data_IF_518390977540
#
_entry.id   IF_518390977540
#
_cell.length_a   1.000
_cell.length_b   1.000
_cell.length_c   1.000
_cell.angle_alpha   90.00
_cell.angle_beta   90.00
_cell.angle_gamma   90.00
#
_symmetry.space_group_name_H-M   'P 1'
#
loop_
_entity.id
_entity.type
_entity.pdbx_description
1 polymer ?
#
# COMPACT_ATOMS: atom_id res chain seq x y z
N UNK A 1 -11.33 62.11 5.60
CA UNK A 1 -11.64 60.96 4.70
C UNK A 1 -10.33 61.26 4.16
N UNK A 2 -9.81 59.68 4.55
CA UNK A 2 -7.96 59.25 3.96
C UNK A 2 -8.89 57.70 3.50
N UNK A 3 -7.84 56.80 2.83
CA UNK A 3 -8.68 56.03 2.25
C UNK A 3 -8.82 54.26 3.12
N UNK A 4 -9.92 54.10 3.68
CA UNK A 4 -9.85 52.60 4.05
C UNK A 4 -10.76 51.71 3.05
N UNK A 5 -10.36 51.35 2.30
CA UNK A 5 -10.81 50.46 1.03
C UNK A 5 -10.06 50.09 0.13
N UNK A 6 -9.25 49.32 0.78
CA UNK A 6 -8.12 48.57 0.06
C UNK A 6 -7.70 47.09 0.47
N UNK A 7 -8.15 47.06 1.84
CA UNK A 7 -7.23 45.63 2.88
C UNK A 7 -8.35 44.75 2.38
N UNK A 8 -9.68 44.69 2.05
CA UNK A 8 -10.73 43.53 2.13
C UNK A 8 -10.75 42.38 0.30
N UNK A 9 -10.43 43.10 -0.19
CA UNK A 9 -9.85 42.38 -1.58
C UNK A 9 -9.50 41.26 -1.75
N UNK A 10 -8.03 41.32 -0.96
CA UNK A 10 -6.93 40.52 -0.81
C UNK A 10 -7.64 38.89 -0.22
N UNK A 11 -8.11 38.98 0.69
CA UNK A 11 -8.15 37.79 1.93
C UNK A 11 -9.82 36.91 0.67
N UNK A 12 -10.11 37.49 0.10
CA UNK A 12 -11.52 36.26 -0.71
C UNK A 12 -10.88 35.57 -2.25
N UNK A 13 -9.74 36.02 -2.28
CA UNK A 13 -8.90 35.28 -3.61
C UNK A 13 -8.11 34.03 -2.57
N UNK A 14 -8.55 33.57 -1.27
CA UNK A 14 -7.77 32.26 -0.78
C UNK A 14 -8.69 31.15 -1.02
N UNK A 15 -9.97 31.84 -1.31
CA UNK A 15 -10.83 30.83 -1.66
C UNK A 15 -11.33 29.78 -2.43
N UNK A 16 -10.40 30.09 -3.34
CA UNK A 16 -10.20 29.47 -4.52
C UNK A 16 -9.33 28.83 -5.48
N UNK A 17 -9.09 28.11 -4.26
CA UNK A 17 -7.99 26.33 -5.47
C UNK A 17 -9.25 25.39 -4.27
N UNK A 18 -10.19 25.29 -4.11
CA UNK A 18 -10.93 24.27 -4.05
C UNK A 18 -10.63 22.93 -5.57
N UNK A 19 -9.26 23.01 -5.78
CA UNK A 19 -9.38 22.17 -7.25
C UNK A 19 -9.83 20.39 -6.59
N UNK A 20 -10.77 19.76 -7.95
CA UNK A 20 -10.96 18.82 -7.55
C UNK A 20 -9.95 17.56 -7.34
N UNK A 21 -9.81 16.86 -6.15
CA UNK A 21 -8.84 16.39 -5.69
C UNK A 21 -7.67 16.12 -6.21
N UNK A 22 -6.15 16.07 -6.05
CA UNK A 22 -5.07 15.32 -6.87
C UNK A 22 -5.07 14.29 -5.38
N UNK A 23 -5.99 13.45 -5.87
CA UNK A 23 -5.96 12.02 -5.75
C UNK A 23 -5.42 11.33 -6.72
N UNK A 24 -4.07 10.78 -6.64
CA UNK A 24 -3.45 10.19 -7.64
C UNK A 24 -4.29 8.53 -7.56
N UNK A 25 -3.59 7.99 -8.43
CA UNK A 25 -4.58 6.18 -8.50
C UNK A 25 -4.27 5.86 -6.98
N UNK A 26 -4.79 4.50 -6.88
CA UNK A 26 -4.49 3.91 -5.29
C UNK A 26 -3.34 3.34 -4.86
N UNK A 27 -2.66 2.42 -6.01
CA UNK A 27 -1.18 2.72 -5.97
C UNK A 27 0.20 4.12 -6.00
N UNK A 28 -0.38 5.43 -6.33
CA UNK A 28 0.24 6.58 -6.07
C UNK A 28 -0.05 6.86 -4.66
N UNK A 29 -1.21 6.63 -3.97
CA UNK A 29 -1.65 6.90 -2.96
C UNK A 29 -1.06 5.71 -1.73
N UNK A 30 -0.99 4.72 -1.54
CA UNK A 30 -0.19 3.25 -1.27
C UNK A 30 0.98 4.11 -1.02
N UNK A 31 1.72 4.52 -2.14
CA UNK A 31 3.30 4.52 -2.26
C UNK A 31 3.25 6.23 -1.27
N UNK A 32 2.75 7.26 -1.16
CA UNK A 32 2.72 7.74 -0.37
C UNK A 32 2.54 7.66 1.06
N UNK A 33 2.11 6.59 1.68
CA UNK A 33 1.81 5.91 2.75
C UNK A 33 2.41 5.02 3.38
N UNK A 34 3.07 4.34 2.66
CA UNK A 34 4.24 3.34 3.30
C UNK A 34 5.88 4.11 3.29
N UNK A 35 5.99 3.59 4.47
CA UNK A 35 7.70 4.11 4.99
C UNK A 35 8.67 3.26 4.41
N UNK A 36 8.66 2.22 3.88
CA UNK A 36 9.40 0.86 3.24
C UNK A 36 10.51 0.94 2.64
N UNK A 37 11.44 0.79 2.30
CA UNK A 37 12.65 0.88 1.25
C UNK A 37 12.39 0.93 0.54
N UNK A 38 11.43 -0.45 -0.16
CA UNK A 38 10.78 -0.05 -1.42
C UNK A 38 9.61 0.05 -1.87
N UNK A 39 8.90 0.41 -2.72
CA UNK A 39 7.51 1.15 -3.34
C UNK A 39 7.04 0.08 -4.15
N UNK A 40 5.63 -0.33 -3.72
CA UNK A 40 3.91 -1.15 -4.54
C UNK A 40 4.92 -0.60 -6.51
N UNK A 41 5.07 -1.43 -6.98
CA UNK A 41 5.27 -1.55 -8.89
C UNK A 41 7.00 -1.10 -8.91
N UNK A 42 7.10 -0.87 -7.72
CA UNK A 42 9.12 -0.35 -8.03
C UNK A 42 9.55 -1.78 -8.98
N UNK A 43 10.24 -1.73 -10.23
CA UNK A 43 10.88 -2.45 -10.78
C UNK A 43 12.30 -3.03 -9.83
N UNK A 44 12.59 -4.44 -10.75
CA UNK A 44 13.25 -5.37 -9.48
C UNK A 44 14.50 -5.11 -9.96
N UNK A 45 15.28 -4.09 -11.21
CA UNK A 45 16.32 -3.61 -10.88
C UNK A 45 16.89 -2.78 -10.55
N UNK A 46 16.01 -1.76 -9.51
CA UNK A 46 15.66 -0.80 -8.71
C UNK A 46 15.95 -1.58 -7.11
N UNK A 47 15.50 -2.34 -6.87
CA UNK A 47 15.42 -3.41 -5.67
C UNK A 47 16.53 -4.29 -5.46
N UNK A 48 16.84 -4.48 -6.58
CA UNK A 48 18.48 -5.84 -6.75
C UNK A 48 19.52 -4.65 -6.11
N UNK A 49 19.43 -3.72 -6.13
CA UNK A 49 20.56 -2.90 -5.85
C UNK A 49 20.68 -2.98 -4.50
N UNK A 50 19.80 -3.35 -3.65
CA UNK A 50 19.80 -3.12 -2.19
C UNK A 50 20.00 -4.55 -1.59
N UNK A 51 19.77 -5.54 -2.51
CA UNK A 51 18.92 -7.02 -1.97
C UNK A 51 20.30 -7.59 -1.42
N UNK A 52 21.39 -7.36 -0.59
CA UNK A 52 22.41 -7.57 0.06
C UNK A 52 22.26 -7.02 1.07
N UNK A 53 21.32 -6.20 1.58
CA UNK A 53 20.23 -6.05 2.81
C UNK A 53 19.50 -7.54 3.20
N UNK A 54 18.89 -8.32 2.15
CA UNK A 54 18.28 -9.33 1.78
C UNK A 54 18.40 -10.38 1.93
N UNK A 55 17.63 -11.71 2.55
CA UNK A 55 17.93 -13.15 2.28
C UNK A 55 16.88 -13.30 0.80
N UNK A 56 17.14 -14.03 -0.06
CA UNK A 56 16.50 -14.17 -1.38
C UNK A 56 15.60 -15.32 -0.76
N UNK A 57 14.61 -15.56 -1.39
CA UNK A 57 13.26 -16.80 -1.33
C UNK A 57 13.10 -16.76 -2.83
N UNK A 58 13.40 -18.35 -3.24
CA UNK A 58 12.43 -18.53 -4.84
C UNK A 58 10.91 -19.12 -4.28
N UNK A 59 9.99 -18.51 -5.17
CA UNK A 59 8.97 -18.66 -5.32
C UNK A 59 8.48 -19.60 -7.01
N UNK A 60 7.21 -19.90 -7.18
CA UNK A 60 6.99 -20.23 -8.38
C UNK A 60 6.38 -18.74 -8.44
N UNK A 61 7.02 -18.30 -10.35
CA UNK A 61 6.07 -17.15 -10.76
C UNK A 61 7.22 -15.86 -10.01
N UNK A 62 7.45 -15.96 -8.96
CA UNK A 62 8.08 -15.01 -7.77
C UNK A 62 9.35 -15.01 -7.36
N UNK A 63 9.53 -14.25 -6.33
CA UNK A 63 10.92 -14.32 -5.62
C UNK A 63 10.48 -13.15 -4.82
N UNK A 64 10.92 -13.37 -3.33
CA UNK A 64 11.24 -12.49 -2.43
C UNK A 64 12.80 -12.16 -1.91
N UNK A 65 12.41 -10.85 -1.37
CA UNK A 65 13.73 -10.01 -0.55
C UNK A 65 13.22 -9.88 0.77
N UNK A 66 13.45 -10.63 2.09
CA UNK A 66 13.42 -11.05 3.36
C UNK A 66 14.21 -10.48 4.09
N UNK A 67 14.07 -9.00 5.49
CA UNK A 67 15.38 -9.50 6.78
C UNK A 67 14.21 -9.32 7.34
N UNK A 68 14.90 -9.53 8.72
CA UNK A 68 13.94 -9.40 10.15
C UNK A 68 12.39 -8.73 10.41
N UNK A 69 12.64 -7.42 9.36
CA UNK A 69 11.48 -6.73 9.41
C UNK A 69 10.25 -6.66 8.49
N UNK A 70 10.84 -6.78 7.59
CA UNK A 70 9.69 -6.94 5.88
C UNK A 70 10.19 -7.81 4.98
N UNK A 71 9.18 -8.60 4.24
CA UNK A 71 9.25 -9.43 2.92
C UNK A 71 8.79 -8.77 1.80
N UNK A 72 9.11 -8.61 1.14
CA UNK A 72 8.85 -8.35 -0.59
C UNK A 72 8.89 -9.17 -1.45
N UNK A 73 7.29 -9.31 -1.73
CA UNK A 73 7.23 -9.76 -3.14
C UNK A 73 7.48 -9.75 -4.08
N UNK A 74 8.61 -10.02 -5.43
CA UNK A 74 8.32 -9.62 -6.52
C UNK A 74 8.23 -10.66 -7.33
N UNK A 75 6.78 -10.22 -8.34
CA UNK A 75 6.71 -10.87 -9.56
C UNK A 75 6.52 -10.61 -10.80
N UNK A 76 6.63 -11.38 -12.22
CA UNK A 76 6.83 -11.16 -13.08
C UNK A 76 6.89 -12.31 -14.22
N UNK A 77 7.36 -13.59 -14.06
CA UNK A 77 7.61 -14.58 -14.45
C UNK A 77 7.00 -15.73 -14.32
N UNK A 78 7.10 -17.01 -15.19
CA UNK A 78 6.86 -16.85 -16.95
C UNK A 78 5.60 -16.54 -17.44
N UNK A 79 4.91 -16.07 -16.57
CA UNK A 79 2.84 -16.25 -16.47
C UNK A 79 2.49 -14.97 -15.88
N UNK A 80 2.90 -13.89 -16.61
CA UNK A 80 2.67 -12.32 -15.55
C UNK A 80 2.88 -11.54 -16.81
N UNK A 81 2.10 -10.79 -17.80
CA UNK A 81 2.72 -9.74 -18.29
C UNK A 81 3.01 -8.59 -18.06
N UNK A 82 3.23 -8.07 -16.44
CA UNK A 82 4.20 -6.92 -16.02
C UNK A 82 5.43 -7.34 -16.07
N UNK A 83 6.39 -6.36 -16.28
CA UNK A 83 7.71 -6.31 -15.99
C UNK A 83 7.55 -6.95 -14.30
N UNK A 84 9.26 -7.32 -13.97
CA UNK A 84 9.38 -7.77 -12.59
C UNK A 84 8.85 -6.68 -11.77
N UNK A 85 8.16 -6.90 -10.78
CA UNK A 85 7.62 -5.84 -9.67
C UNK A 85 7.68 -5.83 -8.10
N UNK A 86 7.92 -5.18 -7.81
CA UNK A 86 7.56 -5.39 -6.24
C UNK A 86 5.92 -5.34 -6.01
N UNK A 87 5.51 -6.55 -6.13
CA UNK A 87 3.71 -6.83 -5.81
C UNK A 87 3.44 -6.78 -5.05
N UNK A 88 4.20 -7.17 -3.19
CA UNK A 88 3.32 -7.37 -2.52
C UNK A 88 4.82 -6.46 -1.11
N UNK A 89 4.44 -6.32 -0.11
CA UNK A 89 5.09 -5.75 1.05
C UNK A 89 4.36 -6.41 1.95
N UNK A 90 5.08 -7.48 3.08
CA UNK A 90 4.05 -7.82 4.11
C UNK A 90 5.09 -7.07 5.73
N UNK A 91 4.55 -6.59 6.42
CA UNK A 91 5.69 -6.16 7.95
C UNK A 91 6.00 -7.65 8.19
N UNK A 92 6.90 -7.50 9.10
CA UNK A 92 7.45 -8.64 10.06
C UNK A 92 8.07 -8.14 11.22
N UNK A 93 7.52 -6.71 11.32
CA UNK A 93 8.49 -6.03 12.24
C UNK A 93 7.37 -4.40 12.95
N UNK A 94 7.53 -4.17 14.07
CA UNK A 94 6.70 -2.92 14.03
C UNK A 94 7.45 -1.80 13.82
N UNK A 95 8.31 -2.15 12.60
CA UNK A 95 9.36 -1.16 12.46
C UNK A 95 8.91 -0.04 11.15
N UNK A 96 7.60 -0.81 10.45
CA UNK A 96 7.44 0.19 9.54
C UNK A 96 5.75 0.06 9.11
N UNK A 97 5.28 0.82 8.55
CA UNK A 97 3.81 1.26 9.05
C UNK A 97 3.16 1.34 7.33
N UNK A 98 2.12 0.46 7.61
CA UNK A 98 1.29 0.90 6.10
C UNK A 98 0.06 2.07 6.02
N UNK A 99 -0.14 2.96 5.68
CA UNK A 99 -1.08 4.30 6.14
C UNK A 99 -0.65 4.49 7.23
N UNK A 100 -0.23 3.97 8.26
CA UNK A 100 0.37 4.84 9.65
C UNK A 100 -0.29 3.53 10.40
N UNK A 101 -0.22 2.18 10.04
CA UNK A 101 -0.91 1.01 11.00
C UNK A 101 0.60 0.56 10.99
N UNK A 102 0.70 -0.45 11.72
CA UNK A 102 1.38 -1.48 11.36
C UNK A 102 1.08 -2.84 12.38
N UNK A 103 2.06 -3.74 13.18
CA UNK A 103 1.94 -5.03 13.62
C UNK A 103 1.70 -5.13 15.51
N UNK A 104 0.35 -5.58 15.90
CA UNK A 104 -0.07 -5.36 17.08
C UNK A 104 -1.05 -4.21 17.48
N UNK A 105 -1.01 -3.16 16.89
CA UNK A 105 -2.11 -1.94 16.83
C UNK A 105 -3.61 -3.37 16.78
N UNK A 106 -4.32 -2.42 17.30
CA UNK A 106 -5.88 -2.71 17.35
C UNK A 106 -6.44 -2.89 15.93
N UNK A 107 -6.96 -3.91 16.04
CA UNK A 107 -7.87 -4.32 14.86
C UNK A 107 -9.11 -3.37 13.94
N UNK A 108 -9.86 -2.61 15.23
CA UNK A 108 -11.04 -1.99 14.89
C UNK A 108 -10.01 -0.60 14.38
N UNK A 109 -9.29 0.07 15.32
CA UNK A 109 -8.09 1.47 14.90
C UNK A 109 -7.93 1.25 13.17
N UNK A 110 -7.40 -0.06 13.09
CA UNK A 110 -6.66 -0.18 11.88
C UNK A 110 -7.38 -0.33 10.65
N UNK A 111 -8.90 -0.73 10.93
CA UNK A 111 -9.90 -0.76 9.70
C UNK A 111 -10.40 0.55 9.92
N UNK A 112 -10.49 1.42 10.49
CA UNK A 112 -10.87 2.85 10.38
C UNK A 112 -10.10 3.50 9.60
N UNK A 113 -8.55 3.58 9.79
CA UNK A 113 -7.67 4.30 9.56
C UNK A 113 -7.87 3.65 8.24
N UNK A 114 -7.49 2.34 7.37
CA UNK A 114 -7.98 2.02 6.02
C UNK A 114 -9.02 2.38 5.44
N UNK A 115 -10.38 2.41 5.99
CA UNK A 115 -11.35 2.68 5.89
C UNK A 115 -11.52 4.22 5.18
N UNK A 116 -10.54 5.39 6.21
CA UNK A 116 -10.80 6.76 6.20
C UNK A 116 -10.00 6.49 4.34
N UNK A 117 -8.99 6.34 4.18
CA UNK A 117 -8.09 6.58 2.96
C UNK A 117 -8.93 5.85 1.47
N UNK A 118 -10.54 5.20 1.52
CA UNK A 118 -11.27 4.53 0.61
C UNK A 118 -11.39 2.89 0.59
N UNK A 119 -10.18 2.41 0.78
CA UNK A 119 -10.34 0.65 1.25
C UNK A 119 -12.00 0.18 1.67
N UNK A 120 -12.77 -0.72 1.04
CA UNK A 120 -13.86 -0.99 1.21
C UNK A 120 -13.56 -2.93 1.54
N UNK A 121 -13.88 -3.31 2.47
CA UNK A 121 -13.95 -5.06 2.75
C UNK A 121 -13.91 -5.63 1.39
N UNK A 122 -13.86 -6.75 1.16
CA UNK A 122 -13.94 -8.23 0.37
C UNK A 122 -14.76 -8.76 1.16
N UNK A 123 -15.64 -9.18 1.50
CA UNK A 123 -16.30 -10.37 1.88
C UNK A 123 -16.00 -11.48 1.39
N UNK A 124 -15.82 -11.88 0.04
CA UNK A 124 -15.55 -12.90 -0.54
C UNK A 124 -14.38 -13.83 -0.26
N UNK A 125 -13.28 -13.05 -0.03
CA UNK A 125 -11.91 -12.81 0.75
C UNK A 125 -11.18 -13.27 2.24
N UNK A 126 -12.43 -12.24 2.91
CA UNK A 126 -12.21 -12.42 4.16
C UNK A 126 -12.89 -13.65 4.81
N UNK A 127 -12.21 -13.74 6.34
CA UNK A 127 -12.76 -14.73 7.08
C UNK A 127 -12.41 -14.45 8.63
N UNK A 128 -12.81 -15.41 9.19
CA UNK A 128 -12.83 -14.92 11.10
C UNK A 128 -11.60 -14.62 11.65
N UNK A 129 -10.44 -14.56 10.46
CA UNK A 129 -9.01 -14.97 11.27
C UNK A 129 -8.27 -13.96 10.03
N UNK A 130 -8.96 -13.48 9.20
CA UNK A 130 -8.01 -12.94 8.07
C UNK A 130 -8.83 -11.67 7.73
N UNK A 131 -9.01 -10.68 7.29
CA UNK A 131 -9.40 -9.60 6.78
C UNK A 131 -9.03 -9.41 5.43
N UNK A 132 -9.80 -8.76 3.72
CA UNK A 132 -9.15 -8.66 2.98
C UNK A 132 -10.06 -7.12 2.39
N UNK A 133 -9.04 -5.69 2.61
CA UNK A 133 -9.76 -4.88 1.93
C UNK A 133 -9.01 -5.09 0.82
N UNK A 134 -9.63 -3.58 -0.15
CA UNK A 134 -9.34 -3.32 -1.75
C UNK A 134 -9.58 -1.70 -1.56
N UNK A 135 -8.78 -0.90 -2.83
CA UNK A 135 -8.75 0.11 -3.54
C UNK A 135 -8.38 -0.11 -4.62
N UNK A 136 -9.63 -0.04 -5.67
CA UNK A 136 -8.88 0.14 -7.22
C UNK A 136 -8.26 -1.35 -7.67
N UNK A 137 -6.87 -1.12 -7.84
CA UNK A 137 -5.96 -2.17 -8.20
C UNK A 137 -5.00 -2.24 -7.00
N UNK A 138 -5.21 -2.19 -5.88
CA UNK A 138 -4.37 -2.01 -4.41
C UNK A 138 -5.46 -3.10 -3.35
N UNK A 139 -4.69 -3.96 -2.84
CA UNK A 139 -5.22 -5.27 -2.01
C UNK A 139 -4.42 -4.56 -0.75
N UNK A 140 -4.51 -5.24 0.77
CA UNK A 140 -4.37 -5.07 1.89
C UNK A 140 -4.88 -6.44 2.20
N UNK A 141 -4.52 -7.26 3.06
CA UNK A 141 -4.58 -8.39 3.93
C UNK A 141 -4.43 -7.92 5.18
N UNK A 142 -5.39 -8.34 6.72
CA UNK A 142 -4.87 -8.08 7.83
C UNK A 142 -5.03 -9.33 8.36
N UNK A 143 -4.29 -9.99 9.39
CA UNK A 143 -4.70 -11.06 9.70
C UNK A 143 -4.44 -11.15 11.45
N UNK A 144 -4.85 -11.32 12.39
CA UNK A 144 -5.65 -11.28 13.62
C UNK A 144 -6.03 -12.00 14.77
N UNK A 145 -5.57 -12.00 16.11
CA UNK A 145 -5.94 -12.82 17.00
C UNK A 145 -6.22 -11.71 18.08
N UNK A 146 -7.72 -12.17 19.14
CA UNK A 146 -7.69 -11.57 19.68
C UNK A 146 -8.28 -9.93 19.42
N UNK A 147 -8.62 -9.82 18.83
CA UNK A 147 -8.76 -7.99 18.65
C UNK A 147 -7.23 -7.44 18.20
N UNK A 148 -6.07 -8.11 17.66
CA UNK A 148 -4.86 -7.56 17.70
C UNK A 148 -4.24 -7.99 16.61
N UNK A 149 -3.55 -6.77 15.73
CA UNK A 149 -3.02 -7.45 14.52
C UNK A 149 -1.76 -8.25 14.80
N UNK A 150 -1.61 -9.19 13.85
CA UNK A 150 -0.71 -10.61 13.90
C UNK A 150 0.22 -10.40 12.43
N UNK A 151 -0.49 -10.76 11.78
CA UNK A 151 0.24 -10.01 10.24
C UNK A 151 -0.67 -9.02 9.77
N UNK A 152 0.21 -7.60 8.70
CA UNK A 152 -0.02 -6.93 7.96
C UNK A 152 0.83 -7.17 6.57
N UNK A 153 0.05 -6.95 5.21
CA UNK A 153 0.62 -6.82 3.92
C UNK A 153 -0.13 -5.56 3.04
N UNK A 154 0.45 -5.40 2.11
CA UNK A 154 -0.05 -4.99 1.23
C UNK A 154 0.26 -4.79 -0.54
N UNK A 155 -0.93 -5.24 -1.75
CA UNK A 155 -0.27 -5.30 -2.74
C UNK A 155 -0.87 -4.93 -3.85
N UNK A 156 -0.91 -5.26 -5.35
CA UNK A 156 -1.26 -4.77 -6.03
C UNK A 156 -1.49 -6.18 -6.76
N UNK A 157 -2.76 -6.00 -7.50
CA UNK A 157 -3.35 -6.86 -8.46
C UNK A 157 -2.44 -7.47 -9.45
N UNK A 158 -1.24 -7.68 -10.13
CA UNK A 158 -0.72 -8.64 -11.37
C UNK A 158 -1.73 -8.81 -12.18
N UNK A 159 -1.54 -8.47 -13.52
CA UNK A 159 -1.83 -8.94 -15.06
C UNK A 159 -1.54 -10.32 -15.18
N UNK A 160 -1.91 -11.26 -14.91
CA UNK A 160 -1.78 -12.87 -15.59
C UNK A 160 -1.63 -12.58 -17.29
N UNK A 161 -0.78 -13.42 -18.09
CA UNK A 161 -1.45 -13.87 -19.11
C UNK A 161 -2.94 -14.25 -19.35
N UNK A 162 -3.34 -14.35 -20.23
CA UNK A 162 -5.07 -14.51 -20.86
C UNK A 162 -4.34 -16.24 -20.73
N UNK A 163 -5.07 -16.86 -19.91
CA UNK A 163 -5.57 -18.51 -19.45
C UNK A 163 -4.22 -18.79 -18.54
N UNK A 164 -3.79 -17.82 -17.83
CA UNK A 164 -3.25 -18.48 -16.56
C UNK A 164 -4.15 -18.22 -14.99
N UNK A 165 -4.62 -19.70 -14.72
CA UNK A 165 -5.09 -19.67 -13.81
C UNK A 165 -3.78 -19.78 -12.69
N UNK A 166 -4.49 -19.66 -11.07
CA UNK A 166 -3.39 -20.30 -9.55
C UNK A 166 -4.44 -20.72 -8.87
#
# INVERSE_FOLDING_TARGET
>A
MKQIGAFFLAFLLLCACGAPGIHGSALEQANRHLDTHFSLAMPAEEAEKHAEQYCYGGGFGCFTLENQDVCYTLSGYPDVLDEYHVTEIQLLSTKYHIYGVTLHDDLQTALEAFQSYGFTEDESRSNDTRLVLTQENVGLVLEASDGILIGLRIGVTATNVEGVDF
#
